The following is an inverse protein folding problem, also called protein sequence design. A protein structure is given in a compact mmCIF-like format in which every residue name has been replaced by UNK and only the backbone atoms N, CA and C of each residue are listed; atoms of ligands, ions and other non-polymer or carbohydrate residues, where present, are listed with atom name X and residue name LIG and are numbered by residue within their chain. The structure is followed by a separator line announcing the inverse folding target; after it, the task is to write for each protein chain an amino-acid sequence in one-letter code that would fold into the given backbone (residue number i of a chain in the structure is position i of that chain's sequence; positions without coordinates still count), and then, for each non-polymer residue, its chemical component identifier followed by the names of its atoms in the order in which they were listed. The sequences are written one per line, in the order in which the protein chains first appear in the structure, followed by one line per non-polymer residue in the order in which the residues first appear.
data_IF_137376075775
#
_entry.id   IF_137376075775
#
_cell.length_a   1.000
_cell.length_b   1.000
_cell.length_c   1.000
_cell.angle_alpha   90.00
_cell.angle_beta   90.00
_cell.angle_gamma   90.00
#
_symmetry.space_group_name_H-M   'P 1'
#
loop_
_entity.id
_entity.type
_entity.pdbx_description
1 polymer ?
#
# COMPACT_ATOMS: atom_id res chain seq x y z
N UNK A 1 3.25 -8.61 -17.03
CA UNK A 1 1.62 -7.58 -17.01
C UNK A 1 1.71 -6.76 -15.45
N UNK A 2 2.51 -5.95 -15.49
CA UNK A 2 2.66 -4.89 -14.21
C UNK A 2 1.34 -4.82 -13.81
N UNK A 3 0.54 -5.60 -12.61
CA UNK A 3 -0.61 -4.99 -12.04
C UNK A 3 -0.54 -3.49 -12.13
N UNK A 4 -1.69 -3.15 -12.25
CA UNK A 4 -1.46 -1.57 -12.29
C UNK A 4 -3.28 -1.13 -11.34
N UNK A 5 -2.73 -0.30 -10.26
CA UNK A 5 -3.73 -0.06 -8.86
C UNK A 5 -4.88 0.77 -9.52
N UNK A 6 -6.04 0.95 -8.94
CA UNK A 6 -6.92 1.77 -9.43
C UNK A 6 -6.59 3.33 -10.02
N UNK A 7 -5.52 3.69 -9.66
CA UNK A 7 -5.60 5.12 -9.76
C UNK A 7 -4.11 5.50 -10.67
N UNK A 8 -3.13 4.11 -11.14
CA UNK A 8 -2.57 4.17 -12.13
C UNK A 8 -1.31 3.67 -11.89
N UNK A 9 -0.64 3.73 -10.77
CA UNK A 9 0.55 3.03 -10.42
C UNK A 9 0.84 1.57 -10.27
N UNK A 10 2.14 1.33 -10.69
CA UNK A 10 2.19 -0.06 -10.85
C UNK A 10 2.69 -0.67 -9.35
N UNK A 11 2.92 -1.87 -9.36
CA UNK A 11 3.57 -2.52 -8.21
C UNK A 11 5.16 -1.67 -7.96
N UNK A 12 6.07 -1.61 -8.59
CA UNK A 12 7.00 -0.90 -8.50
C UNK A 12 7.08 0.61 -8.06
N UNK A 13 6.46 1.35 -9.16
CA UNK A 13 6.31 2.70 -8.55
C UNK A 13 5.43 3.38 -7.20
N UNK A 14 4.39 2.01 -6.65
CA UNK A 14 3.71 1.99 -5.30
C UNK A 14 4.95 1.73 -4.38
N UNK A 15 5.80 -0.04 -5.08
CA UNK A 15 6.42 0.10 -3.31
C UNK A 15 7.96 1.14 -3.34
N UNK A 16 8.26 2.13 -4.29
CA UNK A 16 9.50 3.19 -4.50
C UNK A 16 8.67 4.13 -3.77
N UNK A 17 7.59 4.44 -3.86
CA UNK A 17 6.30 5.75 -3.29
C UNK A 17 6.80 5.58 -1.81
N UNK A 18 6.40 4.06 -0.79
CA UNK A 18 6.29 3.90 0.27
C UNK A 18 7.76 4.03 1.11
N UNK A 19 8.89 3.56 0.14
CA UNK A 19 10.33 3.51 0.60
C UNK A 19 10.31 4.91 0.79
N UNK A 20 10.09 5.82 -0.24
CA UNK A 20 10.79 7.05 -0.12
C UNK A 20 10.11 7.99 0.86
N UNK A 21 8.75 7.74 1.04
CA UNK A 21 7.61 7.98 2.41
C UNK A 21 8.48 8.09 3.64
N UNK A 22 9.36 6.61 3.84
CA UNK A 22 9.63 6.74 4.63
C UNK A 22 11.12 7.13 5.01
N UNK A 23 11.65 7.43 4.05
CA UNK A 23 13.28 8.33 4.38
C UNK A 23 13.14 9.54 3.80
N UNK A 24 11.73 10.57 3.58
CA UNK A 24 11.82 11.83 3.42
C UNK A 24 10.79 12.24 4.80
N UNK A 25 11.55 13.38 5.42
CA UNK A 25 10.88 13.50 6.60
C UNK A 25 9.68 15.00 6.19
N UNK A 26 8.87 14.45 7.52
CA UNK A 26 7.51 14.88 7.04
C UNK A 26 7.86 16.79 6.85
N UNK A 27 8.04 17.21 7.98
CA UNK A 27 8.76 18.22 8.28
C UNK A 27 9.04 19.33 6.57
N UNK A 28 10.03 18.25 5.50
CA UNK A 28 10.65 19.02 4.56
C UNK A 28 9.66 19.72 3.70
N UNK A 29 9.93 20.95 3.54
CA UNK A 29 9.23 21.81 2.57
C UNK A 29 8.98 21.47 1.43
N UNK A 30 9.62 20.76 0.79
CA UNK A 30 9.54 20.20 -0.61
C UNK A 30 9.53 18.58 -0.46
N UNK A 31 8.81 18.48 0.07
CA UNK A 31 8.85 16.39 0.31
C UNK A 31 8.19 15.90 -1.11
N UNK A 32 7.14 16.25 -1.32
CA UNK A 32 6.34 15.85 -2.72
C UNK A 32 7.16 15.72 -3.70
N UNK A 33 8.30 16.68 -4.04
CA UNK A 33 8.76 17.07 -4.95
C UNK A 33 9.87 16.00 -5.05
N UNK A 34 10.63 15.79 -3.57
CA UNK A 34 11.93 15.07 -3.22
C UNK A 34 11.23 13.59 -3.32
N UNK A 35 10.31 13.41 -3.20
CA UNK A 35 9.20 11.67 -3.11
C UNK A 35 9.33 11.42 -4.91
N UNK A 36 8.46 12.34 -5.36
CA UNK A 36 8.43 11.96 -6.65
C UNK A 36 9.49 11.63 -7.56
N UNK A 37 11.43 12.54 -6.92
CA UNK A 37 12.33 12.31 -7.74
C UNK A 37 12.82 10.52 -7.25
N UNK A 38 12.56 10.10 -6.10
CA UNK A 38 13.03 9.00 -5.42
C UNK A 38 11.89 7.98 -6.32
N UNK A 39 10.81 8.39 -6.54
CA UNK A 39 10.14 7.35 -7.19
C UNK A 39 10.38 7.00 -8.96
N UNK A 40 10.97 8.31 -9.17
CA UNK A 40 11.44 8.39 -10.79
C UNK A 40 10.70 8.13 -11.73
N UNK A 41 10.57 7.90 -12.90
CA UNK A 41 9.71 7.43 -13.89
C UNK A 41 8.45 9.26 -14.13
N UNK A 42 7.84 8.99 -14.66
CA UNK A 42 6.68 10.06 -15.06
C UNK A 42 5.97 10.84 -13.92
N UNK A 43 5.91 10.50 -12.71
CA UNK A 43 4.89 10.73 -11.65
C UNK A 43 5.35 12.12 -11.14
N UNK A 44 4.68 13.17 -11.29
CA UNK A 44 4.99 14.84 -10.76
C UNK A 44 4.87 14.60 -8.89
N UNK A 45 4.81 15.71 -8.28
CA UNK A 45 4.94 15.85 -7.29
C UNK A 45 3.46 15.74 -6.70
N UNK A 46 2.16 16.58 -7.77
CA UNK A 46 1.15 16.25 -7.86
C UNK A 46 0.56 14.96 -7.73
N UNK A 47 1.03 13.82 -8.44
CA UNK A 47 0.55 12.81 -8.65
C UNK A 47 0.59 11.95 -7.49
N UNK A 48 2.01 12.26 -6.80
CA UNK A 48 2.96 11.68 -4.99
C UNK A 48 1.85 11.96 -4.36
N UNK A 49 1.37 13.74 -4.12
CA UNK A 49 0.31 13.80 -3.02
C UNK A 49 -0.98 13.32 -3.23
N UNK A 50 -1.47 13.14 -4.34
CA UNK A 50 -2.67 12.57 -4.81
C UNK A 50 -2.58 11.32 -4.34
N UNK A 51 -1.78 10.40 -4.88
CA UNK A 51 -1.32 8.82 -4.24
C UNK A 51 -1.42 8.67 -2.88
N UNK A 52 -0.92 9.21 -2.17
CA UNK A 52 -0.69 9.76 -0.98
C UNK A 52 -1.97 10.36 -0.14
N UNK A 53 -3.03 10.96 -0.41
CA UNK A 53 -3.89 11.38 -0.06
C UNK A 53 -5.41 9.83 -0.55
N UNK A 54 -5.08 9.04 -1.12
CA UNK A 54 -5.77 7.54 -1.62
C UNK A 54 -5.29 6.94 -0.42
N UNK A 55 -3.63 7.18 -0.11
CA UNK A 55 -3.34 6.08 1.04
C UNK A 55 -3.80 6.09 2.46
N UNK A 56 -4.11 7.44 2.95
CA UNK A 56 -4.53 7.67 3.88
C UNK A 56 -6.12 7.36 4.04
N UNK A 57 -6.80 7.84 2.99
CA UNK A 57 -8.42 7.47 3.04
C UNK A 57 -8.21 5.77 3.37
N UNK A 58 -7.68 4.72 2.61
CA UNK A 58 -7.71 3.49 3.02
C UNK A 58 -7.35 3.14 4.33
N UNK A 59 -6.06 3.92 4.57
CA UNK A 59 -5.87 3.85 6.03
C UNK A 59 -7.41 3.84 7.16
N UNK A 60 -8.01 5.03 7.12
CA UNK A 60 -9.16 5.70 7.47
C UNK A 60 -10.45 4.71 7.77
N UNK A 61 -10.62 4.08 6.85
CA UNK A 61 -11.67 2.98 5.92
C UNK A 61 -11.26 1.73 6.67
N UNK A 62 -9.72 1.38 7.22
CA UNK A 62 -9.35 0.33 7.91
C UNK A 62 -9.70 0.53 9.17
N UNK A 63 -9.22 1.99 9.84
CA UNK A 63 -9.36 2.29 10.86
C UNK A 63 -11.02 2.28 11.18
N UNK A 64 -11.78 2.59 10.66
CA UNK A 64 -13.04 2.76 10.54
C UNK A 64 -13.95 1.04 10.97
N UNK A 65 -12.99 0.04 10.80
CA UNK A 65 -13.61 -1.14 10.59
C UNK A 65 -14.74 -1.19 9.40
N UNK A 66 -14.50 -0.29 8.44
CA UNK A 66 -15.62 -0.27 7.46
C UNK A 66 -14.96 -0.66 6.27
N UNK A 67 -14.01 -2.25 6.26
CA UNK A 67 -13.93 -3.08 5.45
C UNK A 67 -15.41 -3.72 5.34
N UNK A 68 -15.93 -3.52 4.49
CA UNK A 68 -17.27 -4.41 4.14
C UNK A 68 -17.00 -5.53 4.64
N UNK A 69 -16.80 -6.13 5.56
CA UNK A 69 -16.79 -7.75 5.98
C UNK A 69 -18.14 -8.31 5.20
N UNK A 70 -18.78 -8.36 4.06
CA UNK A 70 -19.41 -9.36 2.79
C UNK A 70 -18.09 -10.48 2.96
N UNK A 71 -17.30 -10.66 3.94
CA UNK A 71 -16.86 -12.02 3.53
C UNK A 71 -18.37 -12.60 3.57
N UNK A 72 -19.07 -13.18 2.28
CA UNK A 72 -19.80 -14.45 2.60
C UNK A 72 -19.35 -15.56 3.37
N UNK A 73 -20.30 -15.85 4.30
CA UNK A 73 -19.74 -16.93 5.26
C UNK A 73 -19.26 -18.02 4.59
N UNK A 74 -17.84 -17.93 4.49
CA UNK A 74 -17.08 -19.91 4.17
C UNK A 74 -16.52 -19.64 5.55
N UNK A 75 -17.25 -20.81 6.51
CA UNK A 75 -16.71 -21.45 7.90
C UNK A 75 -15.36 -21.43 7.96
N UNK A 76 -14.76 -21.31 9.54
CA UNK A 76 -13.71 -21.97 10.01
C UNK A 76 -13.83 -23.07 9.74
N UNK A 77 -12.65 -23.39 8.91
CA UNK A 77 -11.84 -24.64 9.63
C UNK A 77 -10.64 -24.62 9.13
N UNK A 78 -9.28 -24.20 10.57
CA UNK A 78 -8.56 -24.70 10.27
C UNK A 78 -7.69 -25.66 9.69
N UNK A 79 -7.04 -25.09 8.46
CA UNK A 79 -6.25 -26.69 7.27
C UNK A 79 -4.65 -26.67 8.14
N UNK A 80 -4.82 -27.21 8.90
CA UNK A 80 -3.54 -28.22 9.33
C UNK A 80 -2.49 -28.26 7.90
N UNK A 81 -1.33 -28.36 8.43
CA UNK A 81 -0.48 -28.03 7.82
C UNK A 81 -0.47 -29.23 6.47
N UNK A 82 0.16 -28.59 4.90
CA UNK A 82 0.81 -29.32 3.82
C UNK A 82 1.69 -27.84 3.41
N UNK A 83 2.92 -28.13 3.23
CA UNK A 83 4.11 -27.42 2.72
C UNK A 83 3.65 -27.41 1.18
N UNK A 84 4.31 -25.86 0.74
CA UNK A 84 4.70 -26.34 -0.84
C UNK A 84 3.80 -25.63 -1.64
N UNK A 85 3.23 -24.30 -2.00
CA UNK A 85 3.81 -23.59 -2.89
C UNK A 85 3.56 -22.05 -2.67
N UNK A 86 4.65 -21.63 -2.98
CA UNK A 86 4.58 -19.69 -2.78
C UNK A 86 3.88 -19.39 -3.94
N UNK A 87 2.91 -18.80 -3.74
CA UNK A 87 2.46 -17.41 -4.47
C UNK A 87 0.70 -16.66 -3.61
N UNK A 88 0.79 -15.76 -2.92
CA UNK A 88 -0.85 -15.01 -2.79
C UNK A 88 -0.46 -15.44 -1.41
N UNK A 89 -0.54 -14.80 -0.17
CA UNK A 89 -1.05 -14.57 0.99
C UNK A 89 -2.23 -13.82 1.14
N UNK A 90 -3.09 -14.23 1.13
CA UNK A 90 -3.74 -13.29 1.31
C UNK A 90 -4.16 -11.65 1.85
N UNK A 91 -3.84 -10.53 1.18
CA UNK A 91 -3.52 -9.32 1.59
C UNK A 91 -4.48 -8.32 2.47
N UNK A 92 -5.33 -9.02 3.56
CA UNK A 92 -5.96 -7.81 4.47
C UNK A 92 -4.78 -7.90 6.08
N UNK A 93 -3.09 -8.16 5.32
CA UNK A 93 -2.23 -7.68 6.90
C UNK A 93 -0.90 -7.30 6.66
N UNK A 94 -1.36 -5.64 6.42
CA UNK A 94 -0.67 -4.57 6.62
C UNK A 94 -0.36 -4.98 8.42
N UNK A 95 -0.60 -5.50 8.71
CA UNK A 95 -0.19 -5.59 10.49
C UNK A 95 1.10 -5.37 10.75
N UNK A 96 2.33 -5.10 9.92
CA UNK A 96 3.63 -4.39 10.04
C UNK A 96 4.31 -3.08 9.71
N UNK A 97 3.31 -1.92 10.03
CA UNK A 97 3.88 -0.91 10.62
C UNK A 97 4.29 -0.89 12.37
N UNK A 98 5.14 -1.76 12.58
CA UNK A 98 6.08 -1.98 13.73
C UNK A 98 7.27 -3.30 13.29
N UNK A 99 7.62 -2.14 13.52
CA UNK A 99 9.48 -2.08 13.63
C UNK A 99 9.94 -1.75 12.97
N UNK A 100 10.59 -0.50 13.16
CA UNK A 100 11.85 0.45 12.68
C UNK A 100 12.56 0.27 11.59
#
# INVERSE_FOLDING_TARGET
MDEVTADGWSWEENKLFEMALAVVDYAKPNRWETVAAMVGGNKSADDVFSHYVLLLKDLELIEAGKLDHKFTDCGTSYISEKEEDHKYLPLPLMQNLHLF
#
